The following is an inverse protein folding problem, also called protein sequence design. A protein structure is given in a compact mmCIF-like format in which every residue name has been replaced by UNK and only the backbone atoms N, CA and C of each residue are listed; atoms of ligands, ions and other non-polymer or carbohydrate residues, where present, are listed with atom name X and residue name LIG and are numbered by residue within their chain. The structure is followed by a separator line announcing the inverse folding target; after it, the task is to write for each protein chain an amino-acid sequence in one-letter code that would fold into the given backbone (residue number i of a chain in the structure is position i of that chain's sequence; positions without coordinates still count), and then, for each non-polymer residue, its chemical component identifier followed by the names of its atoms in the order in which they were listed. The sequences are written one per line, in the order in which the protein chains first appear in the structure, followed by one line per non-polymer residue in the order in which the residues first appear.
data_IF_297863504046
#
_entry.id   IF_297863504046
#
_cell.length_a   1.000
_cell.length_b   1.000
_cell.length_c   1.000
_cell.angle_alpha   90.00
_cell.angle_beta   90.00
_cell.angle_gamma   90.00
#
_symmetry.space_group_name_H-M   'P 1'
#
loop_
_entity.id
_entity.type
_entity.pdbx_description
1 polymer ?
#
# COMPACT_ATOMS: atom_id res chain seq x y z
N UNK A 1 -0.73 -18.52 9.79
CA UNK A 1 -0.05 -17.33 10.89
C UNK A 1 1.10 -17.53 9.77
N UNK A 2 1.48 -18.55 9.11
CA UNK A 2 2.79 -18.18 8.62
C UNK A 2 3.36 -17.05 7.53
N UNK A 3 2.22 -16.84 6.72
CA UNK A 3 2.23 -15.99 5.84
C UNK A 3 2.30 -14.14 6.06
N UNK A 4 2.03 -13.92 7.43
CA UNK A 4 1.71 -12.07 7.84
C UNK A 4 2.90 -12.10 7.68
N UNK A 5 4.36 -12.57 8.15
CA UNK A 5 5.70 -11.62 7.90
C UNK A 5 5.97 -11.26 6.81
N UNK A 6 5.77 -12.19 5.87
CA UNK A 6 5.92 -12.29 4.59
C UNK A 6 5.07 -11.43 3.62
N UNK A 7 4.12 -10.79 3.88
CA UNK A 7 2.88 -9.79 3.05
C UNK A 7 3.44 -8.66 4.15
N UNK A 8 3.65 -8.45 5.02
CA UNK A 8 4.66 -6.98 5.19
C UNK A 8 5.65 -6.90 4.54
N UNK A 9 6.25 -7.97 4.40
CA UNK A 9 7.64 -7.29 3.48
C UNK A 9 7.63 -6.84 2.04
N UNK A 10 6.21 -7.89 1.30
CA UNK A 10 5.80 -7.44 -0.03
C UNK A 10 5.27 -6.58 -0.10
N UNK A 11 4.65 -5.64 0.87
CA UNK A 11 4.15 -4.59 0.57
C UNK A 11 5.34 -3.43 0.77
N UNK A 12 6.30 -3.83 1.54
CA UNK A 12 7.93 -2.94 2.16
C UNK A 12 7.84 -2.49 0.85
N UNK A 13 8.23 -3.92 0.15
CA UNK A 13 9.36 -3.79 -0.79
C UNK A 13 8.42 -3.37 -2.51
N UNK A 14 6.92 -3.59 -2.32
CA UNK A 14 6.27 -2.76 -3.03
C UNK A 14 6.32 -1.23 -3.33
N UNK A 15 6.57 -0.54 -1.75
CA UNK A 15 6.39 0.90 -2.14
C UNK A 15 8.02 1.28 -1.40
N UNK A 16 8.72 1.44 -1.88
CA UNK A 16 10.32 1.08 -1.31
C UNK A 16 10.16 2.60 -1.08
N UNK A 17 10.59 3.17 0.46
CA UNK A 17 11.20 4.23 0.79
C UNK A 17 11.69 5.24 -0.06
N UNK A 18 12.62 6.34 0.05
CA UNK A 18 13.63 7.17 -0.45
C UNK A 18 15.03 6.68 -0.06
N UNK A 19 14.65 6.77 1.36
CA UNK A 19 15.69 6.22 2.33
C UNK A 19 15.26 5.41 3.29
N UNK A 20 15.73 3.94 3.85
CA UNK A 20 15.33 3.30 4.59
C UNK A 20 17.16 2.81 5.17
N UNK A 21 16.91 2.99 6.57
CA UNK A 21 17.94 2.44 7.82
C UNK A 21 17.70 1.35 8.67
N UNK A 22 18.13 0.37 8.57
CA UNK A 22 17.60 -1.01 9.46
C UNK A 22 18.74 -1.38 10.47
N UNK A 23 17.75 -1.56 11.46
CA UNK A 23 18.56 -1.90 13.04
C UNK A 23 17.80 -2.84 13.72
N UNK A 24 18.38 -3.64 14.34
CA UNK A 24 17.92 -4.88 15.55
C UNK A 24 16.40 -5.38 14.60
N UNK A 25 15.91 -5.72 13.55
CA UNK A 25 14.98 -6.27 12.96
C UNK A 25 13.90 -5.19 12.30
N UNK A 26 14.25 -3.47 12.79
CA UNK A 26 13.10 -2.48 12.72
C UNK A 26 13.88 -2.20 11.11
N UNK A 27 12.89 -1.40 10.32
CA UNK A 27 13.12 -1.02 9.09
C UNK A 27 12.72 0.72 9.40
N UNK A 28 14.09 2.27 9.11
CA UNK A 28 12.94 3.45 9.65
C UNK A 28 13.38 3.70 8.20
N UNK A 29 11.82 4.33 7.24
CA UNK A 29 11.48 4.74 6.30
C UNK A 29 11.32 5.70 5.70
N UNK A 30 12.25 6.63 4.92
CA UNK A 30 11.32 7.87 4.60
C UNK A 30 11.45 8.08 3.20
N UNK A 31 10.52 9.11 2.79
CA UNK A 31 10.23 9.33 1.45
C UNK A 31 9.15 10.92 1.27
N UNK A 32 10.11 11.97 2.32
CA UNK A 32 9.43 13.47 2.39
C UNK A 32 8.06 13.42 2.84
N UNK A 33 8.17 12.56 3.99
CA UNK A 33 7.00 12.58 4.04
C UNK A 33 5.09 12.07 3.37
N UNK A 34 5.89 11.84 2.31
CA UNK A 34 4.54 11.43 1.08
C UNK A 34 4.27 9.71 1.63
N UNK A 35 2.86 9.55 1.82
CA UNK A 35 2.44 8.25 2.50
C UNK A 35 3.70 8.26 3.62
N UNK A 36 2.13 7.47 4.43
CA UNK A 36 2.76 7.14 5.74
C UNK A 36 3.36 5.49 5.49
N UNK A 37 3.11 5.18 4.94
CA UNK A 37 4.35 3.67 4.49
C UNK A 37 5.19 3.95 3.91
N UNK A 38 5.47 4.61 3.26
CA UNK A 38 7.25 4.94 2.73
C UNK A 38 7.83 6.12 4.30
N UNK A 39 7.37 6.29 5.15
CA UNK A 39 7.54 7.43 6.29
C UNK A 39 6.80 6.91 7.96
N UNK A 40 7.34 5.40 7.89
CA UNK A 40 7.20 4.75 9.46
C UNK A 40 8.33 3.72 9.65
N UNK A 41 8.25 3.73 10.91
CA UNK A 41 9.37 2.73 10.69
C UNK A 41 8.55 1.51 11.08
N UNK A 42 8.99 0.30 10.44
CA UNK A 42 8.18 -1.33 10.54
C UNK A 42 9.21 -2.01 11.22
N UNK A 43 8.03 -2.44 12.11
CA UNK A 43 8.57 -3.31 13.45
C UNK A 43 8.57 -4.78 12.71
N UNK A 44 9.38 -5.81 12.17
CA UNK A 44 9.10 -6.75 11.67
C UNK A 44 9.94 -7.72 12.39
N UNK A 45 10.57 -7.73 13.55
CA UNK A 45 11.82 -8.43 14.15
C UNK A 45 12.35 -7.39 15.24
N UNK A 46 12.74 -8.38 16.07
CA UNK A 46 13.88 -7.65 17.41
C UNK A 46 14.42 -8.58 18.23
N UNK A 47 15.75 -8.25 18.15
CA UNK A 47 16.99 -8.23 18.85
C UNK A 47 17.73 -7.01 19.80
N UNK A 48 16.76 -6.55 19.71
CA UNK A 48 16.77 -4.84 20.70
C UNK A 48 15.89 -4.53 21.97
N UNK A 49 16.03 -3.81 22.76
CA UNK A 49 15.03 -3.15 23.72
C UNK A 49 14.11 -2.23 22.95
N UNK A 50 12.42 -2.55 23.12
CA UNK A 50 11.84 -1.97 22.25
C UNK A 50 11.82 -0.37 22.59
N UNK A 51 12.55 -0.21 23.91
CA UNK A 51 12.98 1.18 24.33
C UNK A 51 14.08 2.18 23.54
N UNK A 52 15.07 1.10 23.03
CA UNK A 52 15.90 1.71 22.58
C UNK A 52 15.80 2.15 20.68
N UNK A 53 14.33 1.25 20.24
CA UNK A 53 13.81 1.07 18.64
C UNK A 53 13.02 1.84 18.35
N UNK A 54 12.15 2.54 20.09
CA UNK A 54 11.66 3.04 19.73
C UNK A 54 12.21 4.88 19.96
N UNK A 55 12.97 5.06 20.79
CA UNK A 55 14.01 6.18 20.61
C UNK A 55 15.07 6.25 19.51
N UNK A 56 15.31 5.27 18.58
CA UNK A 56 15.68 5.42 17.72
C UNK A 56 14.92 6.09 16.53
N UNK A 57 13.84 5.23 16.41
CA UNK A 57 12.75 5.83 15.64
C UNK A 57 12.11 7.59 15.86
N UNK A 58 12.38 7.84 16.76
CA UNK A 58 11.93 9.54 17.40
C UNK A 58 13.33 10.21 16.76
N UNK A 59 14.50 10.04 17.04
CA UNK A 59 15.83 10.50 16.64
C UNK A 59 15.51 10.59 14.71
N UNK A 60 15.06 9.39 14.41
CA UNK A 60 15.68 9.75 12.80
C UNK A 60 14.52 10.18 12.46
N UNK A 61 13.06 10.38 12.44
CA UNK A 61 11.87 11.36 12.77
C UNK A 61 12.48 12.75 12.92
N UNK A 62 12.87 12.94 14.23
CA UNK A 62 13.37 14.32 14.37
C UNK A 62 14.26 15.17 13.56
N UNK A 63 15.13 14.09 13.50
CA UNK A 63 16.33 14.85 12.69
C UNK A 63 15.66 15.25 10.94
N UNK A 64 14.59 14.77 10.89
CA UNK A 64 13.95 15.30 9.52
C UNK A 64 12.74 16.02 9.60
N UNK A 65 12.28 16.43 11.07
CA UNK A 65 11.00 17.58 10.93
C UNK A 65 10.18 17.14 11.46
N UNK A 66 9.88 15.46 11.43
CA UNK A 66 8.55 15.06 11.14
C UNK A 66 8.29 14.38 12.64
N UNK A 67 6.81 13.77 13.14
CA UNK A 67 6.86 13.21 14.11
C UNK A 67 6.86 11.62 14.05
N UNK A 68 7.37 11.18 15.24
CA UNK A 68 7.68 9.55 14.56
C UNK A 68 6.36 8.90 14.78
N UNK A 69 6.60 7.79 13.18
CA UNK A 69 5.50 7.06 12.86
C UNK A 69 5.77 5.53 12.77
N UNK A 70 5.04 4.36 13.69
CA UNK A 70 5.40 3.54 14.01
C UNK A 70 4.46 2.59 13.35
N UNK A 71 4.53 1.40 12.20
CA UNK A 71 3.54 0.58 11.64
C UNK A 71 3.85 -0.47 12.01
N UNK A 72 2.21 -0.99 13.15
CA UNK A 72 2.62 -2.11 13.70
C UNK A 72 1.49 -2.83 12.94
N UNK A 73 1.67 -4.54 13.06
CA UNK A 73 0.63 -5.16 12.76
C UNK A 73 0.47 -6.29 13.47
N UNK A 74 0.12 -7.31 13.63
CA UNK A 74 0.24 -8.66 14.08
C UNK A 74 1.31 -9.35 13.87
N UNK A 75 2.06 -9.58 12.97
CA UNK A 75 3.27 -9.84 12.89
C UNK A 75 4.69 -8.94 13.89
N UNK A 76 4.04 -8.09 14.17
CA UNK A 76 5.09 -7.08 14.70
C UNK A 76 5.54 -7.51 15.97
N UNK A 77 6.98 -7.20 16.10
CA UNK A 77 7.94 -7.54 17.41
C UNK A 77 8.28 -6.29 18.33
N UNK A 78 8.00 -6.92 19.41
CA UNK A 78 7.49 -7.91 20.19
C UNK A 78 6.08 -7.61 20.10
N UNK A 79 5.53 -9.29 20.50
CA UNK A 79 3.85 -8.73 20.19
C UNK A 79 3.12 -7.67 21.13
N UNK A 80 3.77 -7.55 22.06
CA UNK A 80 3.53 -6.67 22.99
C UNK A 80 3.58 -4.82 22.57
N UNK A 81 4.16 -4.46 21.24
CA UNK A 81 4.54 -3.37 20.54
C UNK A 81 3.41 -2.11 21.04
N UNK A 82 1.96 -2.56 20.74
CA UNK A 82 1.32 -1.79 20.23
C UNK A 82 0.53 -1.26 21.90
N UNK A 83 0.77 -2.43 22.90
CA UNK A 83 0.97 -1.85 24.45
C UNK A 83 1.51 -0.62 24.93
N UNK A 84 2.93 -1.26 24.83
CA UNK A 84 4.02 -0.23 24.90
C UNK A 84 3.99 1.04 24.31
N UNK A 85 3.93 1.18 23.51
CA UNK A 85 3.81 2.77 22.66
C UNK A 85 2.38 3.23 23.10
N UNK A 86 1.16 2.34 23.54
CA UNK A 86 0.36 3.45 24.30
C UNK A 86 0.89 3.65 25.59
N UNK A 87 1.57 3.38 26.12
CA UNK A 87 2.10 3.39 27.99
C UNK A 87 3.23 4.70 27.73
N UNK A 88 4.11 4.93 26.42
CA UNK A 88 4.70 5.93 25.44
C UNK A 88 3.93 7.20 25.00
N UNK A 89 2.76 7.23 25.07
CA UNK A 89 1.96 8.47 24.49
C UNK A 89 1.70 8.30 23.10
N UNK A 90 1.80 7.21 22.29
CA UNK A 90 1.57 6.97 20.95
C UNK A 90 0.07 6.21 20.76
N UNK A 91 -0.28 7.33 20.01
CA UNK A 91 -2.02 6.73 19.35
C UNK A 91 -2.08 6.15 18.43
N UNK A 92 -2.93 4.60 17.98
CA UNK A 92 -3.20 4.02 16.89
C UNK A 92 -4.13 4.94 15.90
N UNK A 93 -3.95 4.92 14.70
CA UNK A 93 -4.59 5.11 13.64
C UNK A 93 -4.64 5.03 12.16
N UNK A 94 -5.37 5.09 11.35
CA UNK A 94 -5.26 4.42 10.08
C UNK A 94 -5.07 3.05 10.00
N UNK A 95 -6.51 2.12 10.74
CA UNK A 95 -6.15 0.75 10.89
C UNK A 95 -6.44 0.36 8.84
N UNK A 96 -5.77 -0.49 8.84
CA UNK A 96 -5.53 -1.18 7.49
C UNK A 96 -5.97 -2.52 7.61
N UNK A 97 -6.59 -3.19 6.83
CA UNK A 97 -6.77 -4.42 6.52
C UNK A 97 -5.70 -5.34 5.74
N UNK A 98 -5.41 -6.36 5.33
CA UNK A 98 -4.43 -6.84 4.59
C UNK A 98 -4.73 -8.27 4.10
N UNK A 99 -5.81 -8.01 2.78
CA UNK A 99 -6.75 -8.94 2.16
C UNK A 99 -5.78 -9.71 0.76
N UNK A 100 -6.27 -10.77 0.95
CA UNK A 100 -5.71 -11.72 0.52
C UNK A 100 -6.76 -12.67 -0.70
N UNK A 101 -6.37 -12.84 -2.35
CA UNK A 101 -7.38 -13.99 -3.25
C UNK A 101 -6.75 -14.64 -3.66
N UNK A 102 -7.11 -15.99 -4.63
CA UNK A 102 -6.72 -16.50 -5.73
C UNK A 102 -6.28 -15.70 -7.19
N UNK A 103 -5.70 -15.54 -7.50
CA UNK A 103 -6.10 -14.37 -9.20
C UNK A 103 -7.02 -14.97 -9.75
N UNK A 104 -7.18 -16.31 -10.05
CA UNK A 104 -8.29 -16.85 -10.44
C UNK A 104 -9.80 -16.86 -10.07
N UNK A 105 -10.09 -16.80 -8.57
CA UNK A 105 -11.41 -16.32 -8.05
C UNK A 105 -11.11 -14.74 -8.39
N UNK A 106 -10.46 -13.82 -8.62
CA UNK A 106 -10.64 -12.74 -8.79
C UNK A 106 -10.92 -12.95 -9.92
N UNK A 107 -11.02 -13.14 -11.15
CA UNK A 107 -11.30 -13.38 -12.96
C UNK A 107 -12.82 -13.78 -12.43
N UNK A 108 -12.72 -14.98 -12.26
CA UNK A 108 -14.11 -15.45 -12.44
C UNK A 108 -14.92 -14.91 -12.00
N UNK A 109 -14.61 -14.04 -10.49
CA UNK A 109 -16.06 -13.32 -10.17
C UNK A 109 -16.44 -11.90 -10.29
N UNK A 110 -15.32 -11.49 -11.27
CA UNK A 110 -15.22 -10.00 -11.91
C UNK A 110 -15.80 -10.43 -13.46
N UNK A 111 -15.60 -11.48 -13.80
CA UNK A 111 -16.19 -11.57 -15.08
C UNK A 111 -15.14 -10.93 -15.80
N UNK A 112 -16.05 -10.19 -17.41
CA UNK A 112 -15.94 -9.61 -18.36
C UNK A 112 -16.15 -8.06 -18.41
N UNK A 113 -15.35 -6.84 -18.65
CA UNK A 113 -15.89 -5.61 -18.48
C UNK A 113 -15.74 -5.43 -20.20
N UNK A 114 -16.55 -4.41 -19.94
CA UNK A 114 -17.01 -3.30 -21.35
C UNK A 114 -15.66 -2.28 -21.91
N UNK A 115 -14.98 -1.48 -20.41
CA UNK A 115 -13.89 -0.61 -20.57
C UNK A 115 -12.73 -1.49 -21.30
N UNK A 116 -12.04 -0.95 -22.41
CA UNK A 116 -10.64 -1.02 -22.63
C UNK A 116 -9.45 -1.09 -21.52
N UNK A 117 -8.75 -2.45 -21.20
CA UNK A 117 -7.74 -2.00 -20.79
C UNK A 117 -6.34 -1.95 -20.82
N UNK A 118 -5.77 -0.90 -20.74
CA UNK A 118 -4.29 -0.76 -21.28
C UNK A 118 -3.14 -1.37 -20.45
N UNK A 119 -2.56 -2.05 -20.26
CA UNK A 119 -1.15 -2.33 -19.49
C UNK A 119 0.05 -2.07 -19.92
N UNK A 120 1.03 -1.26 -18.67
CA UNK A 120 2.20 -0.77 -19.56
C UNK A 120 3.32 -0.87 -18.32
N UNK A 121 4.62 -1.34 -18.08
CA UNK A 121 5.22 -1.75 -17.51
C UNK A 121 5.99 -0.60 -16.73
N UNK A 122 6.09 0.45 -16.91
CA UNK A 122 5.91 1.69 -16.37
C UNK A 122 4.91 3.09 -16.47
N UNK A 123 4.61 3.58 -15.32
CA UNK A 123 3.66 4.22 -15.54
C UNK A 123 3.60 5.42 -16.68
N UNK A 124 2.97 5.83 -17.33
CA UNK A 124 2.48 6.69 -18.69
C UNK A 124 2.38 7.91 -17.59
N UNK A 125 2.20 9.32 -18.18
CA UNK A 125 1.85 11.08 -17.45
C UNK A 125 0.25 10.34 -17.74
N UNK A 126 -0.16 9.90 -18.31
CA UNK A 126 -1.84 9.79 -18.42
C UNK A 126 -2.32 9.25 -16.84
N UNK A 127 -1.56 7.91 -16.92
CA UNK A 127 -1.56 7.23 -15.81
C UNK A 127 -1.52 7.99 -14.62
N UNK A 128 -0.26 8.55 -14.41
CA UNK A 128 0.21 9.35 -13.51
C UNK A 128 -0.89 10.41 -12.56
N UNK A 129 -1.09 11.18 -13.87
CA UNK A 129 -2.11 12.17 -13.67
C UNK A 129 -3.51 11.98 -13.10
N UNK A 130 -3.93 10.72 -13.31
CA UNK A 130 -5.36 9.89 -13.22
C UNK A 130 -5.07 9.87 -11.60
N UNK A 131 -3.75 9.34 -11.56
CA UNK A 131 -3.86 8.55 -10.14
C UNK A 131 -3.67 10.19 -9.14
N UNK A 132 -3.17 10.74 -9.40
CA UNK A 132 -2.36 12.06 -8.46
C UNK A 132 -3.39 12.84 -8.17
N UNK A 133 -4.64 13.24 -9.61
CA UNK A 133 -6.02 13.72 -9.32
C UNK A 133 -6.73 13.25 -8.00
N UNK A 134 -6.82 11.64 -8.03
CA UNK A 134 -7.36 11.29 -6.48
C UNK A 134 -6.49 11.32 -5.36
N UNK A 135 -5.35 11.26 -6.07
CA UNK A 135 -4.70 11.44 -4.05
C UNK A 135 -4.79 13.20 -3.94
N UNK A 136 -4.85 13.93 -4.81
CA UNK A 136 -4.93 15.46 -3.95
C UNK A 136 -6.34 15.68 -3.73
N UNK A 137 -7.18 15.09 -4.23
CA UNK A 137 -8.98 15.16 -3.26
C UNK A 137 -8.37 13.91 -1.72
N UNK A 138 -7.41 13.66 -1.26
CA UNK A 138 -7.22 13.29 -0.16
C UNK A 138 -5.90 14.14 0.72
N UNK A 139 -6.04 15.39 0.32
CA UNK A 139 -4.82 16.45 0.89
C UNK A 139 -3.61 16.37 0.54
N UNK A 140 -3.26 15.34 -0.77
CA UNK A 140 -1.86 15.78 -1.28
C UNK A 140 -1.79 17.22 -2.11
N UNK A 141 -0.51 17.43 -1.77
CA UNK A 141 -0.17 18.90 -2.27
C UNK A 141 0.86 18.43 -3.77
N UNK A 142 0.82 19.27 -4.40
CA UNK A 142 1.65 19.27 -5.68
C UNK A 142 3.48 19.06 -5.87
N UNK A 143 3.72 19.64 -4.81
CA UNK A 143 5.10 19.26 -4.26
C UNK A 143 5.52 17.79 -3.82
N UNK A 144 4.65 17.08 -3.39
CA UNK A 144 4.33 15.71 -3.10
C UNK A 144 4.84 14.91 -4.70
N UNK A 145 4.20 15.37 -5.75
CA UNK A 145 4.16 14.24 -6.93
C UNK A 145 5.43 13.60 -7.45
N UNK A 146 6.70 14.33 -6.99
CA UNK A 146 7.62 14.29 -7.88
C UNK A 146 8.37 12.67 -6.86
N UNK A 147 7.68 13.39 -5.58
CA UNK A 147 8.40 12.04 -4.97
C UNK A 147 7.33 10.90 -4.68
N UNK A 148 6.34 10.74 -4.90
CA UNK A 148 5.45 9.66 -5.20
C UNK A 148 5.69 9.09 -6.59
N UNK A 149 6.18 10.00 -7.64
CA UNK A 149 5.99 9.16 -9.08
C UNK A 149 7.70 8.33 -8.72
N UNK A 150 8.24 9.21 -8.44
CA UNK A 150 9.80 8.33 -7.51
C UNK A 150 9.92 6.86 -7.05
N UNK A 151 8.78 6.46 -5.63
CA UNK A 151 8.61 5.67 -4.99
C UNK A 151 7.49 4.55 -6.43
N UNK A 152 7.22 5.14 -7.03
CA UNK A 152 6.50 4.27 -8.07
C UNK A 152 7.31 3.49 -8.59
N UNK A 153 8.24 3.93 -9.41
CA UNK A 153 9.41 3.72 -10.03
C UNK A 153 10.34 2.57 -9.36
N UNK A 154 10.75 3.20 -8.19
CA UNK A 154 11.81 2.59 -7.10
C UNK A 154 11.80 0.82 -7.17
N UNK A 155 10.47 0.56 -7.21
CA UNK A 155 10.30 -1.37 -6.75
C UNK A 155 12.03 -1.97 -7.19
N UNK A 156 12.61 -1.81 -8.37
CA UNK A 156 12.81 -2.39 -9.10
C UNK A 156 12.90 -4.21 -9.36
N UNK A 157 11.06 -4.24 -9.17
CA UNK A 157 10.45 -5.83 -9.25
C UNK A 157 9.76 -5.68 -10.34
N UNK A 158 9.32 -6.83 -11.16
CA UNK A 158 8.07 -7.03 -12.06
C UNK A 158 6.77 -5.94 -11.95
N UNK A 159 6.74 -5.09 -12.92
CA UNK A 159 5.74 -3.87 -11.96
C UNK A 159 4.58 -4.18 -13.72
N UNK A 160 3.31 -3.82 -13.16
CA UNK A 160 2.06 -3.83 -14.25
C UNK A 160 1.48 -2.54 -13.88
N UNK A 161 1.32 -1.15 -14.72
CA UNK A 161 0.28 -0.12 -14.24
C UNK A 161 -0.72 -0.54 -15.84
N UNK A 162 -2.00 -0.64 -15.03
CA UNK A 162 -3.20 -0.62 -15.56
C UNK A 162 -4.04 0.44 -15.72
N UNK A 163 -4.50 0.77 -17.10
CA UNK A 163 -5.16 2.05 -17.23
C UNK A 163 -6.82 1.35 -17.82
N UNK A 164 -7.67 1.76 -17.29
CA UNK A 164 -8.75 1.82 -17.91
C UNK A 164 -9.38 3.14 -19.13
N UNK A 165 -10.50 2.61 -19.55
CA UNK A 165 -10.30 3.76 -20.81
C UNK A 165 -11.92 3.78 -21.35
N UNK A 166 -12.18 4.86 -21.34
CA UNK A 166 -13.88 4.85 -21.70
C UNK A 166 -13.96 5.77 -23.08
N UNK A 167 -13.79 5.40 -24.22
CA UNK A 167 -12.76 6.04 -24.95
C UNK A 167 -11.71 6.73 -25.16
N UNK A 168 -11.39 7.51 -25.53
CA UNK A 168 -9.80 7.97 -25.02
C UNK A 168 -9.78 8.56 -23.66
N UNK A 169 -10.79 8.75 -22.78
CA UNK A 169 -11.08 9.21 -21.39
C UNK A 169 -10.51 7.94 -20.22
N UNK A 170 -9.32 8.23 -19.75
CA UNK A 170 -8.92 7.58 -18.40
C UNK A 170 -10.05 7.60 -17.83
N UNK A 171 -10.26 6.59 -17.03
CA UNK A 171 -11.60 6.81 -16.03
C UNK A 171 -11.21 5.79 -14.81
N UNK A 172 -9.90 4.78 -14.71
CA UNK A 172 -9.52 4.50 -13.41
C UNK A 172 -8.23 3.79 -13.50
N UNK A 173 -7.41 3.87 -12.77
CA UNK A 173 -6.31 3.12 -12.80
C UNK A 173 -5.78 2.01 -12.00
N UNK A 174 -4.43 1.43 -11.88
CA UNK A 174 -4.61 0.67 -10.81
C UNK A 174 -3.09 0.01 -11.07
N UNK A 175 -2.14 -0.78 -10.03
CA UNK A 175 -0.87 -1.03 -10.33
C UNK A 175 -0.62 -2.46 -9.45
N UNK A 176 0.39 -3.07 -9.97
CA UNK A 176 0.28 -4.70 -9.56
C UNK A 176 1.66 -4.38 -9.48
N UNK A 177 2.45 -5.12 -8.36
CA UNK A 177 3.85 -5.42 -8.12
C UNK A 177 4.36 -6.84 -8.01
N UNK A 178 4.92 -7.17 -8.13
CA UNK A 178 4.87 -9.03 -8.41
C UNK A 178 6.14 -9.05 -7.83
N UNK A 179 6.09 -9.87 -6.63
CA UNK A 179 7.31 -10.62 -5.88
C UNK A 179 6.83 -11.76 -5.59
N UNK A 180 7.98 -12.73 -5.62
CA UNK A 180 8.21 -14.13 -4.47
C UNK A 180 6.53 -15.01 -4.78
N UNK A 181 5.87 -14.99 -5.99
CA UNK A 181 5.08 -15.33 -6.63
C UNK A 181 3.51 -14.90 -6.11
N UNK A 182 3.77 -13.49 -5.44
CA UNK A 182 2.72 -13.10 -5.40
C UNK A 182 2.23 -11.39 -6.00
N UNK A 183 0.77 -11.23 -6.00
CA UNK A 183 0.98 -9.63 -7.07
C UNK A 183 0.70 -8.75 -6.08
N UNK A 184 0.70 -7.92 -5.40
CA UNK A 184 0.44 -6.44 -5.06
C UNK A 184 -0.53 -5.95 -5.27
N UNK A 185 -1.69 -6.26 -5.45
CA UNK A 185 -2.15 -4.91 -5.72
C UNK A 185 -2.41 -3.69 -5.24
N UNK A 186 -2.19 -2.12 -5.46
CA UNK A 186 -2.17 -0.74 -5.16
C UNK A 186 -2.23 -0.37 -5.94
N UNK A 187 -2.24 1.56 -5.79
CA UNK A 187 -2.80 2.64 -6.38
C UNK A 187 -4.05 2.46 -7.33
N UNK A 188 -5.07 1.65 -6.87
CA UNK A 188 -6.24 1.55 -7.19
C UNK A 188 -6.86 2.97 -7.25
N UNK A 189 -7.37 3.65 -8.42
CA UNK A 189 -7.94 4.97 -8.23
C UNK A 189 -8.85 5.05 -9.61
N UNK A 190 -9.88 6.15 -9.32
CA UNK A 190 -11.48 6.01 -9.77
C UNK A 190 -11.25 7.37 -9.98
N UNK A 191 -11.48 8.16 -11.15
CA UNK A 191 -12.22 9.73 -10.87
C UNK A 191 -13.38 9.55 -10.35
N UNK A 192 -13.75 10.77 -9.49
CA UNK A 192 -14.88 10.82 -8.96
C UNK A 192 -16.43 10.49 -10.09
N UNK A 193 -16.19 11.26 -11.27
CA UNK A 193 -17.11 11.42 -12.18
C UNK A 193 -17.09 10.17 -12.93
N UNK A 194 -16.28 9.50 -12.54
CA UNK A 194 -16.52 7.56 -13.14
C UNK A 194 -16.94 6.34 -11.98
N UNK A 195 -17.21 7.27 -11.02
CA UNK A 195 -17.14 6.41 -9.75
C UNK A 195 -18.78 5.18 -9.85
N UNK A 196 -18.81 3.97 -9.44
CA UNK A 196 -19.97 3.39 -9.73
C UNK A 196 -20.27 2.97 -10.38
N UNK A 197 -19.18 3.52 -11.76
CA UNK A 197 -19.72 2.66 -13.04
C UNK A 197 -18.93 1.26 -13.70
N UNK A 198 -17.86 0.39 -12.46
CA UNK A 198 -17.24 -0.83 -12.71
C UNK A 198 -15.77 -0.38 -13.13
N UNK A 199 -15.18 0.73 -13.41
CA UNK A 199 -14.03 1.44 -13.57
C UNK A 199 -13.06 1.06 -12.87
N UNK A 200 -12.90 0.86 -11.53
CA UNK A 200 -12.47 -0.01 -10.34
C UNK A 200 -12.62 -1.63 -10.86
N UNK A 201 -13.32 -2.11 -11.36
CA UNK A 201 -13.65 -3.66 -11.15
C UNK A 201 -12.71 -3.99 -12.70
N UNK A 202 -13.01 -3.10 -13.96
CA UNK A 202 -12.32 -3.20 -15.02
C UNK A 202 -10.48 -3.32 -14.61
N UNK A 203 -10.23 -2.42 -14.03
CA UNK A 203 -8.77 -2.20 -13.62
C UNK A 203 -8.22 -3.57 -12.93
N UNK A 204 -8.95 -3.50 -11.59
CA UNK A 204 -8.61 -4.68 -10.65
C UNK A 204 -8.38 -6.37 -11.96
N UNK A 205 -9.57 -6.70 -12.47
CA UNK A 205 -9.93 -7.78 -13.48
C UNK A 205 -8.65 -8.01 -14.50
N UNK A 206 -7.94 -6.68 -15.34
CA UNK A 206 -7.15 -6.77 -16.05
C UNK A 206 -5.68 -7.01 -14.90
N UNK A 207 -5.58 -6.29 -13.89
CA UNK A 207 -4.67 -6.58 -13.51
C UNK A 207 -3.96 -8.22 -12.57
N UNK A 208 -5.57 -8.55 -12.34
CA UNK A 208 -5.52 -10.24 -12.24
C UNK A 208 -5.22 -11.07 -13.45
N UNK A 209 -5.77 -10.44 -14.58
CA UNK A 209 -5.42 -11.46 -16.04
C UNK A 209 -3.86 -11.11 -16.25
N UNK A 210 -2.96 -10.19 -16.08
CA UNK A 210 -1.79 -9.43 -16.14
C UNK A 210 -1.01 -10.42 -15.08
N UNK A 211 -1.35 -11.03 -13.69
CA UNK A 211 -0.52 -11.66 -13.02
C UNK A 211 -0.47 -13.21 -13.21
N UNK A 212 -2.24 -12.97 -13.98
CA UNK A 212 -2.48 -15.02 -14.64
C UNK A 212 -1.68 -15.31 -15.30
N UNK A 213 -0.94 -14.67 -16.75
CA UNK A 213 -0.15 -14.42 -17.96
C UNK A 213 1.45 -14.74 -17.13
N UNK A 214 1.57 -14.41 -15.74
CA UNK A 214 2.90 -14.42 -15.03
C UNK A 214 3.01 -15.04 -14.17
N UNK A 215 2.12 -16.16 -14.22
CA UNK A 215 1.91 -17.20 -13.46
C UNK A 215 2.17 -17.29 -11.63
N UNK A 216 1.42 -16.02 -11.43
CA UNK A 216 1.04 -15.58 -10.15
C UNK A 216 -0.53 -15.79 -9.57
N UNK A 217 -0.35 -16.55 -8.88
CA UNK A 217 -1.70 -17.39 -8.40
C UNK A 217 -2.11 -16.53 -7.35
N UNK A 218 -1.76 -15.86 -6.18
CA UNK A 218 -2.45 -15.00 -5.37
C UNK A 218 -1.95 -13.54 -5.15
N UNK A 219 -3.33 -12.64 -5.25
CA UNK A 219 -2.90 -11.36 -4.90
C UNK A 219 -3.20 -11.16 -3.47
N UNK A 220 -2.82 -9.71 -3.19
CA UNK A 220 -2.81 -9.41 -1.81
C UNK A 220 -3.12 -7.49 -2.18
N UNK A 221 -3.44 -6.86 -0.95
CA UNK A 221 -3.97 -5.80 -1.37
C UNK A 221 -4.10 -5.40 0.10
N UNK A 222 -3.74 -3.57 0.36
CA UNK A 222 -4.06 -3.02 1.67
C UNK A 222 -4.66 -2.13 1.49
N UNK A 223 -6.16 -2.36 2.24
CA UNK A 223 -7.15 -0.87 2.40
C UNK A 223 -7.56 -0.35 3.69
N UNK A 224 -7.87 0.49 3.77
CA UNK A 224 -8.12 1.67 5.09
C UNK A 224 -9.49 0.79 5.24
N UNK A 225 -9.82 0.12 6.92
CA UNK A 225 -10.66 0.03 7.06
C UNK A 225 -12.09 0.46 6.93
N UNK A 226 -11.84 1.74 7.02
CA UNK A 226 -12.92 2.69 6.74
C UNK A 226 -13.25 3.02 5.43
N UNK A 227 -12.81 2.15 4.64
CA UNK A 227 -13.19 2.61 3.29
C UNK A 227 -14.22 1.54 3.01
N UNK A 228 -15.48 1.47 2.91
CA UNK A 228 -16.54 0.47 2.25
C UNK A 228 -16.35 0.65 1.51
N UNK A 229 -16.31 1.78 0.25
CA UNK A 229 -16.58 1.35 -1.17
C UNK A 229 -15.80 0.54 -1.74
N UNK A 230 -13.86 0.60 -1.22
CA UNK A 230 -13.29 -0.45 -1.50
C UNK A 230 -12.87 -1.60 -1.14
N UNK A 231 -13.48 -1.66 0.20
CA UNK A 231 -13.61 -3.18 0.72
C UNK A 231 -15.32 -3.82 0.12
N UNK A 232 -15.96 -3.31 0.12
CA UNK A 232 -17.01 -4.12 -1.03
C UNK A 232 -16.58 -4.37 -2.23
N UNK A 233 -15.78 -3.54 -2.98
CA UNK A 233 -15.46 -3.93 -3.91
C UNK A 233 -14.51 -5.41 -3.83
N UNK A 234 -13.59 -5.66 -3.30
CA UNK A 234 -12.72 -6.76 -2.78
C UNK A 234 -12.97 -7.72 -2.54
N UNK A 235 -14.24 -8.00 -2.02
CA UNK A 235 -14.85 -8.57 -1.25
C UNK A 235 -15.79 -9.36 -1.90
N UNK A 236 -16.57 -8.23 -2.98
CA UNK A 236 -16.90 -8.60 -4.36
C UNK A 236 -16.01 -9.92 -5.27
N UNK A 237 -14.66 -9.40 -5.43
CA UNK A 237 -13.60 -9.80 -6.04
C UNK A 237 -12.98 -11.35 -5.38
N UNK A 238 -13.67 -11.29 -4.28
CA UNK A 238 -13.07 -12.52 -3.64
C UNK A 238 -11.60 -12.47 -2.14
N UNK A 239 -11.37 -11.14 -2.38
CA UNK A 239 -10.14 -11.14 -1.54
C UNK A 239 -10.95 -11.39 -0.29
N UNK A 240 -10.24 -11.85 0.90
CA UNK A 240 -10.74 -11.95 2.55
C UNK A 240 -9.36 -11.42 3.59
N UNK A 241 -9.95 -10.17 4.46
CA UNK A 241 -8.89 -10.24 5.41
C UNK A 241 -7.81 -11.39 6.01
N UNK A 242 -7.08 -10.92 6.28
CA UNK A 242 -5.99 -12.03 6.65
C UNK A 242 -5.09 -11.95 8.18
N UNK A 243 -4.87 -10.33 7.69
CA UNK A 243 -3.95 -9.75 9.07
C UNK A 243 -4.60 -8.05 8.88
N UNK A 244 -4.15 -7.55 10.13
CA UNK A 244 -4.33 -5.77 9.90
C UNK A 244 -2.86 -4.63 10.52
N UNK A 245 -2.67 -4.00 10.15
CA UNK A 245 -1.72 -2.54 10.59
C UNK A 245 -2.77 -1.73 10.97
N UNK A 246 -2.34 -0.94 11.89
CA UNK A 246 -1.85 0.47 12.01
C UNK A 246 -0.89 1.61 12.40
N UNK A 247 -1.11 2.55 11.93
CA UNK A 247 0.07 3.43 12.55
C UNK A 247 0.08 4.06 13.51
N UNK A 248 0.95 3.98 14.48
CA UNK A 248 1.33 4.56 16.06
C UNK A 248 1.81 6.25 16.10
N UNK A 249 1.12 6.89 16.05
CA UNK A 249 1.84 8.40 16.15
C UNK A 249 2.21 8.91 17.50
N UNK A 250 3.19 9.68 17.69
CA UNK A 250 3.00 10.20 19.24
C UNK A 250 2.20 12.22 18.70
N UNK A 251 1.56 12.12 19.90
CA UNK A 251 0.86 13.41 19.75
C UNK A 251 1.83 14.30 20.90
N UNK A 252 2.04 15.72 20.16
CA UNK A 252 2.71 16.37 20.61
C UNK A 252 4.06 16.71 21.03
N UNK A 253 5.06 16.18 20.15
CA UNK A 253 6.43 16.30 19.17
C UNK A 253 6.16 17.65 17.86
N UNK A 254 5.79 18.52 18.57
CA UNK A 254 6.23 20.05 17.42
C UNK A 254 7.45 20.69 17.88
#
# INVERSE_FOLDING_TARGET
MEGVPLLDELMANAWPPVVVETESGWRYRWAEGVTRRANSALATATDGSVGDLVARAEAFYGERGAPPLIQVSTASAPPDLATDLGARGYRSTARTLVEVAATRDVIDRLGSSWFQIETTATPTDEWFNAYWAVEATRGRIQEDAAVCRGVLLKPGLPTVFATARQGSQVVGVGQLVIESGWGGVQCMATGPIHRRRGAATAVLGGLAAEALRRAVDRLYLAVMADNDAATALYGRAGFRAVHEYSYHLRQGAA
#
